data_IF_252051860992
#
_entry.id   IF_252051860992
#
_cell.length_a   1.000
_cell.length_b   1.000
_cell.length_c   1.000
_cell.angle_alpha   90.00
_cell.angle_beta   90.00
_cell.angle_gamma   90.00
#
_symmetry.space_group_name_H-M   'P 1'
#
loop_
_entity.id
_entity.type
_entity.pdbx_description
1 polymer ?
#
# COMPACT_ATOMS: atom_id res chain seq x y z
N UNK A 1 -20.85 0.34 15.32
CA UNK A 1 -19.42 0.08 15.65
C UNK A 1 -18.75 1.47 13.64
N UNK A 2 -18.09 2.39 14.38
CA UNK A 2 -17.65 2.67 12.76
C UNK A 2 -16.80 1.74 12.13
N UNK A 3 -16.91 1.95 10.67
CA UNK A 3 -15.86 0.80 9.87
C UNK A 3 -14.94 1.46 10.14
N UNK A 4 -13.96 0.93 9.90
CA UNK A 4 -12.38 2.17 9.58
C UNK A 4 -11.45 1.40 8.01
N UNK A 5 -11.41 2.39 7.65
CA UNK A 5 -10.36 2.06 6.56
C UNK A 5 -9.32 2.66 6.93
N UNK A 6 -8.14 1.48 6.88
CA UNK A 6 -6.65 1.47 6.68
C UNK A 6 -6.56 1.92 4.94
N UNK A 7 -5.51 3.22 5.07
CA UNK A 7 -5.21 3.44 3.90
C UNK A 7 -3.88 3.69 3.58
N UNK A 8 -2.91 3.61 4.32
CA UNK A 8 -1.79 3.59 4.11
C UNK A 8 -1.02 2.10 5.22
N UNK A 9 -0.84 1.30 4.55
CA UNK A 9 -0.46 -0.20 5.14
C UNK A 9 0.65 -0.90 4.56
N UNK A 10 1.82 -1.28 5.55
CA UNK A 10 3.31 -2.11 4.63
C UNK A 10 2.75 -3.18 5.08
N UNK A 11 1.94 -4.38 5.03
CA UNK A 11 1.18 -5.43 5.16
C UNK A 11 2.04 -6.46 4.25
N UNK A 12 1.67 -5.94 3.30
CA UNK A 12 2.66 -7.18 2.35
C UNK A 12 3.83 -7.61 2.54
N UNK A 13 3.94 -8.76 2.77
CA UNK A 13 5.38 -9.23 3.39
C UNK A 13 6.62 -9.48 2.62
N UNK A 14 7.61 -9.40 2.98
CA UNK A 14 9.09 -9.55 2.21
C UNK A 14 9.51 -8.79 1.02
N UNK A 15 8.55 -7.58 0.84
CA UNK A 15 8.81 -6.53 -0.48
C UNK A 15 9.16 -4.91 -0.12
N UNK A 16 8.85 -4.59 1.46
CA UNK A 16 9.88 -3.49 1.70
C UNK A 16 9.79 -3.53 3.43
N UNK A 17 9.96 -2.64 4.12
CA UNK A 17 9.85 -2.53 5.38
C UNK A 17 9.35 -2.96 6.24
N UNK A 18 8.19 -3.01 5.96
CA UNK A 18 6.65 -3.52 6.78
C UNK A 18 6.84 -5.21 7.39
N UNK A 19 5.59 -5.94 6.87
CA UNK A 19 5.44 -7.16 7.40
C UNK A 19 6.60 -8.09 6.79
N UNK A 20 7.10 -9.08 7.80
CA UNK A 20 8.54 -9.63 6.91
C UNK A 20 8.29 -11.10 6.71
N UNK A 21 7.18 -11.50 7.21
CA UNK A 21 6.54 -12.81 6.77
C UNK A 21 5.01 -12.96 6.60
N UNK A 22 4.48 -13.78 6.22
CA UNK A 22 2.90 -14.10 6.09
C UNK A 22 2.76 -14.61 7.40
N UNK A 23 3.01 -14.74 8.78
CA UNK A 23 2.57 -15.05 10.36
C UNK A 23 2.62 -13.31 10.31
N UNK A 24 3.74 -12.26 10.24
CA UNK A 24 3.53 -10.75 10.58
C UNK A 24 2.13 -10.28 9.55
N UNK A 25 2.21 -10.58 8.58
CA UNK A 25 1.05 -10.01 7.86
C UNK A 25 -0.66 -10.59 8.56
N UNK A 26 -0.31 -11.57 8.90
CA UNK A 26 -1.66 -12.44 9.41
C UNK A 26 -1.85 -11.62 11.04
N UNK A 27 -1.06 -11.34 11.53
CA UNK A 27 -0.83 -10.58 12.80
C UNK A 27 -1.30 -9.54 12.85
N UNK A 28 -0.70 -8.36 12.20
CA UNK A 28 -1.08 -7.24 11.61
C UNK A 28 -2.79 -7.45 11.08
N UNK A 29 -2.92 -8.17 10.66
CA UNK A 29 -4.81 -8.32 9.89
C UNK A 29 -5.53 -8.50 11.32
N UNK A 30 -5.05 -9.40 11.95
CA UNK A 30 -5.60 -9.70 13.33
C UNK A 30 -5.72 -8.65 14.20
N UNK A 31 -4.65 -7.72 14.76
CA UNK A 31 -4.49 -6.77 14.82
C UNK A 31 -5.49 -5.34 14.79
N UNK A 32 -5.64 -5.45 13.18
CA UNK A 32 -6.71 -4.59 12.57
C UNK A 32 -7.93 -4.43 13.12
N UNK A 33 -8.62 -5.83 12.71
CA UNK A 33 -9.71 -6.40 12.92
C UNK A 33 -9.86 -5.96 14.10
N UNK A 34 -9.09 -6.71 15.31
CA UNK A 34 -9.59 -6.34 16.66
C UNK A 34 -9.74 -4.88 17.11
N UNK A 35 -9.70 -3.73 16.37
CA UNK A 35 -9.46 -2.33 16.44
C UNK A 35 -10.07 -1.79 15.84
N UNK A 36 -11.25 -2.89 14.63
CA UNK A 36 -12.53 -2.09 14.34
C UNK A 36 -12.00 -1.84 12.79
N UNK A 37 -10.55 -1.77 11.94
CA UNK A 37 -10.42 -1.73 11.11
C UNK A 37 -11.09 -2.51 10.06
N UNK A 38 -11.88 -2.44 8.81
CA UNK A 38 -12.87 -3.56 8.14
C UNK A 38 -11.92 -3.56 7.01
N UNK A 39 -11.46 -3.14 6.26
CA UNK A 39 -10.86 -2.45 4.97
C UNK A 39 -9.29 -2.22 5.10
N UNK A 40 -8.55 -2.71 4.21
CA UNK A 40 -6.98 -2.28 4.86
C UNK A 40 -6.39 -2.52 3.08
N UNK A 41 -5.60 -0.94 2.48
CA UNK A 41 -5.21 -0.78 1.44
C UNK A 41 -3.62 -0.97 1.61
N UNK A 42 -3.30 -1.96 1.48
CA UNK A 42 -1.54 -2.26 1.09
C UNK A 42 -1.08 -1.32 0.35
N UNK A 43 -0.36 -0.80 0.36
CA UNK A 43 0.46 0.47 0.28
C UNK A 43 2.19 -0.06 0.28
N UNK A 44 2.83 -0.52 -0.75
CA UNK A 44 3.98 -1.08 -0.36
C UNK A 44 4.92 0.52 -0.62
N UNK A 45 6.19 0.50 -0.98
CA UNK A 45 6.97 1.69 -0.96
C UNK A 45 6.92 1.13 -2.77
N UNK A 46 7.20 2.49 -3.47
CA UNK A 46 7.14 2.62 -5.08
C UNK A 46 8.11 3.71 -4.58
N UNK A 47 9.28 3.00 -5.52
CA UNK A 47 11.03 4.45 -5.54
C UNK A 47 11.66 4.21 -3.98
N UNK A 48 12.79 5.08 -4.19
CA UNK A 48 13.28 5.22 -3.08
C UNK A 48 14.19 3.79 -2.49
N UNK A 49 14.98 3.37 -1.51
CA UNK A 49 15.21 2.43 -1.01
C UNK A 49 15.09 1.33 -1.36
N UNK A 50 13.72 1.31 -1.36
CA UNK A 50 12.89 -0.31 -2.27
C UNK A 50 12.54 -0.99 -3.14
N UNK A 51 12.90 0.51 -4.39
CA UNK A 51 13.19 0.40 -5.78
C UNK A 51 11.84 0.43 -6.47
N UNK A 52 11.59 -0.36 -7.19
CA UNK A 52 10.09 -0.58 -8.06
C UNK A 52 8.99 -2.03 -8.32
N UNK A 53 8.56 -1.96 -7.51
CA UNK A 53 8.10 -3.10 -6.81
C UNK A 53 6.95 -2.96 -8.26
N UNK A 54 6.65 -4.48 -9.04
CA UNK A 54 5.69 -4.46 -9.90
C UNK A 54 4.25 -4.70 -9.29
N UNK A 55 3.28 -4.09 -9.94
CA UNK A 55 1.87 -4.18 -9.65
C UNK A 55 1.44 -5.20 -9.89
N UNK A 56 1.52 -6.38 -10.94
CA UNK A 56 1.48 -7.56 -10.64
C UNK A 56 1.93 -8.51 -9.46
N UNK A 57 2.96 -8.42 -8.91
CA UNK A 57 3.50 -8.64 -8.03
C UNK A 57 2.36 -8.66 -6.37
N UNK A 58 2.47 -7.43 -6.85
CA UNK A 58 1.79 -6.64 -5.43
C UNK A 58 0.37 -7.51 -5.46
N UNK A 59 -0.57 -7.22 -6.51
CA UNK A 59 -1.83 -7.66 -6.63
C UNK A 59 -2.02 -9.69 -6.47
N UNK A 60 -0.76 -10.11 -6.93
CA UNK A 60 -0.68 -11.36 -6.52
C UNK A 60 -0.59 -11.76 -4.81
N UNK A 61 0.45 -10.66 -4.01
CA UNK A 61 0.43 -10.55 -2.74
C UNK A 61 -0.73 -10.50 -2.27
N UNK A 62 -1.52 -9.69 -2.47
CA UNK A 62 -2.85 -9.30 -1.99
C UNK A 62 -3.88 -10.18 -2.33
N UNK A 63 -3.95 -10.62 -2.92
CA UNK A 63 -4.97 -12.16 -3.45
C UNK A 63 -4.39 -13.35 -2.21
N UNK A 64 -3.13 -13.58 -1.95
CA UNK A 64 -2.78 -14.66 -1.33
C UNK A 64 -2.87 -13.97 0.02
N UNK A 65 -2.57 -12.84 0.09
CA UNK A 65 -3.05 -12.42 2.32
C UNK A 65 -4.24 -12.69 2.15
N UNK A 66 -5.47 -12.15 1.28
CA UNK A 66 -6.51 -12.64 1.35
C UNK A 66 -7.29 -13.66 1.45
N UNK A 67 -6.75 -14.71 0.66
CA UNK A 67 -7.09 -16.10 0.34
C UNK A 67 -6.40 -16.42 2.19
N UNK A 68 -4.97 -16.29 2.42
CA UNK A 68 -4.85 -16.71 3.74
C UNK A 68 -5.65 -16.24 5.14
N UNK A 69 -5.98 -15.15 5.08
CA UNK A 69 -6.84 -14.30 6.45
C UNK A 69 -8.24 -15.08 6.04
N UNK A 70 -8.82 -15.26 5.27
CA UNK A 70 -9.75 -16.56 4.91
C UNK A 70 -9.60 -17.62 5.71
N UNK A 71 -8.89 -18.22 5.43
CA UNK A 71 -8.75 -19.57 6.47
C UNK A 71 -7.97 -19.57 7.69
N UNK A 72 -8.42 -18.59 8.33
CA UNK A 72 -7.62 -17.93 9.62
C UNK A 72 -8.86 -17.05 10.33
N UNK A 73 -10.05 -17.06 9.44
CA UNK A 73 -11.43 -16.51 10.05
C UNK A 73 -10.79 -14.65 10.34
N UNK A 74 -10.22 -14.73 9.39
CA UNK A 74 -9.90 -12.71 9.23
C UNK A 74 -10.99 -12.09 7.99
N UNK A 75 -11.80 -11.31 8.83
CA UNK A 75 -12.77 -10.69 8.00
C UNK A 75 -12.67 -9.86 7.26
N UNK A 76 -11.07 -8.79 7.47
CA UNK A 76 -10.72 -8.00 6.80
C UNK A 76 -10.42 -7.87 5.44
N UNK A 77 -10.53 -6.76 4.48
CA UNK A 77 -10.69 -6.71 2.82
C UNK A 77 -9.47 -6.08 2.74
N UNK A 78 -8.66 -6.47 1.97
CA UNK A 78 -7.96 -6.19 1.50
C UNK A 78 -7.84 -5.81 -0.12
N UNK A 79 -6.85 -4.66 -0.04
CA UNK A 79 -6.98 -3.45 -1.70
C UNK A 79 -5.67 -3.15 -1.53
N UNK A 80 -5.14 -3.28 -2.91
CA UNK A 80 -4.01 -2.89 -3.29
C UNK A 80 -3.86 -1.17 -3.70
N UNK A 81 -2.82 -0.93 -3.78
CA UNK A 81 -2.26 -0.04 -3.93
C UNK A 81 -0.36 0.48 -3.73
N UNK A 82 0.03 1.25 -3.48
CA UNK A 82 1.34 1.91 -2.94
C UNK A 82 1.66 2.96 -2.28
N UNK A 83 2.71 3.41 -2.17
CA UNK A 83 3.21 4.56 -1.53
C UNK A 83 4.35 5.21 -1.93
N UNK A 84 4.19 6.14 -2.99
CA UNK A 84 4.80 6.82 -4.53
C UNK A 84 6.05 7.55 -4.22
N UNK A 85 7.14 7.48 -3.60
CA UNK A 85 8.05 8.66 -3.64
C UNK A 85 7.93 9.40 -4.39
N UNK A 86 7.39 10.56 -4.52
CA UNK A 86 7.76 11.37 -5.41
C UNK A 86 8.58 11.87 -6.26
N UNK A 87 8.60 11.76 -7.61
CA UNK A 87 9.34 12.24 -8.63
C UNK A 87 8.57 12.99 -9.74
N UNK A 88 9.30 14.17 -10.86
CA UNK A 88 8.64 14.33 -11.59
C UNK A 88 8.13 13.25 -12.97
N UNK A 89 8.53 12.32 -12.92
CA UNK A 89 7.85 11.18 -13.81
C UNK A 89 6.68 10.44 -13.29
N UNK A 90 6.12 10.58 -11.63
CA UNK A 90 5.73 9.56 -11.09
C UNK A 90 4.11 9.66 -12.01
N UNK A 91 3.54 10.73 -12.26
CA UNK A 91 2.47 11.11 -13.14
C UNK A 91 2.27 10.25 -14.15
N UNK A 92 3.66 10.59 -15.05
CA UNK A 92 3.48 9.52 -16.03
C UNK A 92 3.41 8.00 -16.10
N UNK A 93 4.05 7.63 -15.32
CA UNK A 93 4.15 6.12 -14.55
C UNK A 93 3.05 5.97 -14.21
N UNK A 94 1.96 6.46 -13.16
CA UNK A 94 0.97 6.15 -13.09
C UNK A 94 -0.18 5.83 -14.20
N UNK A 95 -0.03 6.86 -14.74
CA UNK A 95 -0.79 7.04 -16.43
C UNK A 95 -0.70 5.56 -17.25
N UNK A 96 0.45 5.21 -17.39
CA UNK A 96 1.04 4.11 -18.20
C UNK A 96 0.73 2.71 -17.44
N UNK A 97 -0.01 2.54 -16.17
CA UNK A 97 -0.05 1.59 -15.70
C UNK A 97 1.04 1.05 -14.37
N UNK A 98 2.36 1.84 -14.19
CA UNK A 98 3.46 1.19 -13.69
C UNK A 98 3.45 1.25 -12.78
N UNK A 99 2.88 2.31 -11.85
CA UNK A 99 2.20 2.33 -10.87
C UNK A 99 0.92 2.43 -10.16
N UNK A 100 0.59 1.37 -8.98
CA UNK A 100 -1.21 1.43 -8.97
C UNK A 100 -1.72 2.39 -7.70
N UNK A 101 -2.64 2.69 -8.24
CA UNK A 101 -3.60 3.67 -7.55
C UNK A 101 -4.09 3.12 -6.00
N UNK A 102 -4.58 3.98 -5.28
CA UNK A 102 -5.18 3.18 -3.94
C UNK A 102 -6.55 2.39 -4.26
N UNK A 103 -6.25 1.58 -4.48
CA UNK A 103 -7.41 0.46 -4.42
C UNK A 103 -8.08 1.07 -5.91
N UNK A 104 -7.82 0.81 -7.42
CA UNK A 104 -8.11 0.99 -8.42
C UNK A 104 -9.03 2.42 -8.09
N UNK A 105 -8.44 3.18 -7.47
CA UNK A 105 -9.32 4.50 -7.28
C UNK A 105 -8.48 5.54 -7.81
N UNK A 106 -8.86 6.82 -8.41
CA UNK A 106 -8.07 8.17 -8.62
C UNK A 106 -7.20 8.51 -7.41
N UNK A 107 -6.77 7.98 -6.70
CA UNK A 107 -5.90 8.65 -5.65
C UNK A 107 -4.94 7.78 -5.71
N UNK A 108 -3.99 8.51 -5.08
CA UNK A 108 -2.55 8.01 -4.86
C UNK A 108 -1.73 8.78 -3.65
N UNK A 109 -1.01 7.86 -2.46
CA UNK A 109 -0.68 7.90 -2.30
C UNK A 109 0.76 8.35 -2.29
N UNK A 110 1.51 9.53 -1.88
CA UNK A 110 2.65 10.07 -2.65
C UNK A 110 3.16 10.60 -1.15
N UNK A 111 4.95 9.61 -0.88
CA UNK A 111 5.85 10.09 0.16
C UNK A 111 6.70 11.24 -0.39
N UNK A 112 7.44 11.92 0.33
CA UNK A 112 8.83 13.14 0.19
C UNK A 112 9.54 12.83 0.86
N UNK A 113 10.77 12.92 0.87
CA UNK A 113 12.15 12.72 1.37
C UNK A 113 12.31 13.58 2.21
N UNK A 114 12.75 13.40 4.06
CA UNK A 114 12.69 14.79 4.94
C UNK A 114 13.88 15.54 3.74
N UNK A 115 13.57 17.01 3.98
CA UNK A 115 14.31 18.21 3.52
C UNK A 115 13.65 18.34 1.78
N UNK A 116 12.98 17.50 1.42
CA UNK A 116 12.34 18.11 0.36
C UNK A 116 11.78 19.41 0.61
N UNK A 117 11.86 20.32 -0.56
CA UNK A 117 11.16 21.93 -0.36
C UNK A 117 9.74 21.97 -0.77
N UNK A 118 9.26 23.12 -0.70
CA UNK A 118 8.02 23.33 -1.15
C UNK A 118 8.18 23.78 -2.65
N UNK A 119 8.87 24.33 -3.28
CA UNK A 119 8.73 23.81 -4.74
C UNK A 119 7.97 22.34 -5.25
N UNK A 120 8.98 21.65 -4.81
CA UNK A 120 8.77 20.21 -4.93
C UNK A 120 7.12 19.46 -4.57
N UNK A 121 6.89 19.77 -3.67
CA UNK A 121 5.51 20.08 -2.87
C UNK A 121 4.61 20.12 -3.71
N UNK A 122 4.49 21.68 -3.81
CA UNK A 122 3.69 22.62 -4.71
C UNK A 122 3.13 21.73 -6.32
N UNK A 123 4.50 21.27 -7.09
CA UNK A 123 4.53 20.99 -8.20
C UNK A 123 3.80 19.26 -8.14
N UNK A 124 4.15 18.59 -7.29
CA UNK A 124 3.49 17.23 -6.76
C UNK A 124 1.50 17.10 -7.11
N UNK A 125 1.23 18.36 -6.80
CA UNK A 125 -0.22 18.56 -6.07
C UNK A 125 -0.83 19.43 -6.98
N UNK A 126 0.22 19.72 -8.54
CA UNK A 126 -0.67 20.18 -9.75
C UNK A 126 -0.61 19.36 -10.93
#
# INVERSE_FOLDING_TARGET
MAKIIDTHSHILPGIDDGAGSWKEALCMLKTAQAQGIRRVIATPHWGGPFGYTDPVQIRELCFTLQEKARRHNISVKIYQGQEVMYTEEAADRIANGEILTLADSRYVLVEFRPGDNFIKLSRAVR
#
